data_IF_888204812158
#
_entry.id   IF_888204812158
#
_cell.length_a   1.000
_cell.length_b   1.000
_cell.length_c   1.000
_cell.angle_alpha   90.00
_cell.angle_beta   90.00
_cell.angle_gamma   90.00
#
_symmetry.space_group_name_H-M   'P 1'
#
loop_
_entity.id
_entity.type
_entity.pdbx_description
1 polymer ?
#
# COMPACT_ATOMS: atom_id res chain seq x y z
N UNK A 1 14.16 9.09 9.76
CA UNK A 1 12.40 9.20 9.75
C UNK A 1 11.96 10.19 9.10
N UNK A 2 11.11 10.19 8.32
CA UNK A 2 10.72 11.58 8.15
C UNK A 2 9.28 11.42 8.11
N UNK A 3 8.85 12.85 9.68
CA UNK A 3 7.73 13.59 9.56
C UNK A 3 6.99 13.80 8.29
N UNK A 4 6.90 12.81 7.84
CA UNK A 4 5.75 13.20 6.13
C UNK A 4 4.72 12.99 6.43
N UNK A 5 4.20 14.17 6.52
CA UNK A 5 2.55 14.58 6.89
C UNK A 5 1.59 14.49 5.71
N UNK A 6 0.41 13.87 5.94
CA UNK A 6 -0.98 14.30 4.67
C UNK A 6 -1.12 15.84 4.82
N UNK A 7 -2.17 15.92 3.84
CA UNK A 7 -3.00 17.49 4.03
C UNK A 7 -3.76 17.87 5.11
N UNK A 8 -4.45 16.70 5.68
CA UNK A 8 -4.77 16.81 7.49
C UNK A 8 -3.85 17.30 8.37
N UNK A 9 -2.78 17.28 8.30
CA UNK A 9 -1.41 17.16 9.13
C UNK A 9 -0.83 15.86 9.73
N UNK A 10 -1.74 14.76 9.80
CA UNK A 10 -1.20 13.49 10.57
C UNK A 10 0.07 13.07 9.57
N UNK A 11 0.83 12.00 10.45
CA UNK A 11 1.67 11.33 10.30
C UNK A 11 1.45 10.22 9.46
N UNK A 12 1.66 9.93 8.14
CA UNK A 12 1.00 8.84 7.19
C UNK A 12 1.38 7.98 7.67
N UNK A 13 2.49 7.34 8.58
CA UNK A 13 3.43 6.02 9.11
C UNK A 13 2.25 5.75 9.91
N UNK A 14 1.22 6.40 10.64
CA UNK A 14 0.12 5.93 11.32
C UNK A 14 -1.31 5.53 10.86
N UNK A 15 -0.93 5.96 9.41
CA UNK A 15 -2.25 5.27 9.02
C UNK A 15 -3.47 5.47 9.05
N UNK A 16 -3.31 6.84 10.00
CA UNK A 16 -4.80 7.27 11.01
C UNK A 16 -6.48 7.43 9.98
N UNK A 17 -7.35 6.71 10.07
CA UNK A 17 -8.64 6.99 9.24
C UNK A 17 -8.18 5.84 8.13
N UNK A 18 -7.09 5.82 7.81
CA UNK A 18 -6.64 4.74 6.34
C UNK A 18 -7.47 3.01 6.53
N UNK A 19 -8.23 2.91 5.76
CA UNK A 19 -8.55 0.99 5.66
C UNK A 19 -7.49 0.81 4.93
N UNK A 20 -7.36 -0.85 4.92
CA UNK A 20 -6.49 -1.74 4.27
C UNK A 20 -7.36 -1.44 2.66
N UNK A 21 -8.38 -1.34 2.53
CA UNK A 21 -9.32 -1.50 1.41
C UNK A 21 -8.63 -0.61 0.68
N UNK A 22 -8.45 0.90 0.91
CA UNK A 22 -8.42 2.32 0.09
C UNK A 22 -6.66 2.05 0.52
N UNK A 23 -5.73 1.48 1.17
CA UNK A 23 -4.66 1.53 0.61
C UNK A 23 -4.41 0.49 -0.38
N UNK A 24 -5.07 -0.81 -0.14
CA UNK A 24 -4.89 -1.76 -1.63
C UNK A 24 -5.12 -1.03 -2.94
N UNK A 25 -6.41 -0.27 -2.93
CA UNK A 25 -7.50 0.67 -4.33
C UNK A 25 -5.77 1.59 -4.20
N UNK A 26 -5.55 2.22 -3.41
CA UNK A 26 -4.58 3.16 -3.61
C UNK A 26 -3.26 2.31 -4.38
N UNK A 27 -3.00 1.32 -4.58
CA UNK A 27 -1.49 0.73 -4.90
C UNK A 27 -1.92 0.14 -6.15
N UNK A 28 -3.23 -0.06 -6.17
CA UNK A 28 -3.65 -0.72 -7.49
C UNK A 28 -3.99 0.13 -8.49
N UNK A 29 -4.16 1.50 -8.36
CA UNK A 29 -5.02 2.16 -8.79
C UNK A 29 -3.36 3.24 -9.88
N UNK A 30 -2.16 2.87 -8.83
CA UNK A 30 -1.23 3.95 -8.82
C UNK A 30 -0.30 2.91 -9.68
N UNK A 31 0.22 1.48 -9.36
CA UNK A 31 0.61 0.35 -10.34
C UNK A 31 0.46 -0.71 -10.92
N UNK A 32 -1.08 -0.83 -10.35
CA UNK A 32 -1.67 -2.09 -10.93
C UNK A 32 -1.14 -3.61 -10.45
N UNK A 33 -1.87 -5.18 -10.21
CA UNK A 33 -1.40 -6.04 -9.89
C UNK A 33 -0.42 -6.49 -10.52
N UNK A 34 0.21 -6.27 -11.45
CA UNK A 34 1.69 -6.66 -11.82
C UNK A 34 2.66 -6.67 -11.40
N UNK A 35 2.58 -5.08 -11.11
CA UNK A 35 3.69 -4.56 -10.26
C UNK A 35 3.89 -4.55 -8.73
N UNK A 36 2.78 -4.13 -8.41
CA UNK A 36 2.43 -5.51 -6.49
C UNK A 36 3.34 -6.86 -6.64
N UNK A 37 2.97 -7.23 -7.63
CA UNK A 37 3.51 -9.00 -7.58
C UNK A 37 4.73 -8.40 -7.67
N UNK A 38 5.64 -8.08 -8.84
CA UNK A 38 6.69 -8.00 -8.38
C UNK A 38 7.83 -7.09 -7.25
N UNK A 39 7.15 -6.54 -6.97
CA UNK A 39 7.54 -5.57 -5.67
C UNK A 39 7.59 -6.35 -4.59
N UNK A 40 6.06 -7.32 -4.11
CA UNK A 40 5.93 -7.53 -2.75
C UNK A 40 6.04 -9.44 -3.27
N UNK A 41 6.20 -9.90 -4.28
CA UNK A 41 5.64 -11.37 -4.43
C UNK A 41 4.36 -12.15 -3.78
N UNK A 42 3.04 -11.94 -4.32
CA UNK A 42 2.61 -12.40 -3.16
C UNK A 42 1.54 -13.25 -4.82
N UNK A 43 1.00 -14.57 -4.04
CA UNK A 43 0.31 -15.41 -5.50
C UNK A 43 -1.28 -14.52 -5.48
N UNK A 44 -1.58 -13.50 -4.33
CA UNK A 44 -2.82 -12.65 -4.71
C UNK A 44 -3.11 -11.81 -5.53
N UNK A 45 -1.79 -11.32 -6.34
CA UNK A 45 -1.33 -10.46 -7.21
C UNK A 45 -1.05 -11.42 -8.24
N UNK A 46 -0.79 -12.03 -8.15
CA UNK A 46 -0.48 -13.18 -9.67
C UNK A 46 -1.35 -13.61 -10.25
N UNK A 47 -2.39 -14.22 -9.57
CA UNK A 47 -3.20 -15.21 -9.88
C UNK A 47 -4.82 -14.66 -9.03
N UNK A 48 -5.11 -14.41 -10.84
CA UNK A 48 -6.66 -13.86 -10.72
C UNK A 48 -6.92 -13.22 -9.55
N UNK A 49 -6.19 -12.01 -10.11
CA UNK A 49 -5.83 -10.28 -8.87
C UNK A 49 -7.26 -9.95 -8.87
N UNK A 50 -7.88 -9.97 -7.45
CA UNK A 50 -8.69 -8.90 -7.37
C UNK A 50 -8.92 -8.40 -6.20
N UNK A 51 -9.27 -7.29 -6.18
CA UNK A 51 -9.58 -6.25 -4.83
C UNK A 51 -9.93 -7.24 -3.49
N UNK A 52 -11.24 -7.80 -3.54
CA UNK A 52 -12.12 -9.02 -2.94
C UNK A 52 -11.12 -9.98 -2.52
N UNK A 53 -10.60 -10.78 -3.81
CA UNK A 53 -9.61 -11.99 -3.09
C UNK A 53 -8.51 -11.00 -2.26
N UNK A 54 -7.74 -10.46 -2.93
CA UNK A 54 -6.19 -9.84 -2.23
C UNK A 54 -6.56 -9.48 -0.94
N UNK A 55 -8.01 -8.32 -0.45
CA UNK A 55 -7.87 -8.42 0.82
C UNK A 55 -8.75 -9.32 1.47
N UNK A 56 -9.48 -10.16 1.21
CA UNK A 56 -9.55 -11.50 1.85
C UNK A 56 -8.13 -12.48 2.07
N UNK A 57 -7.11 -12.38 1.36
CA UNK A 57 -5.94 -13.00 1.72
C UNK A 57 -5.20 -12.15 2.65
N UNK A 58 -5.04 -10.82 2.53
CA UNK A 58 -4.39 -9.94 3.41
C UNK A 58 -5.04 -9.73 4.87
N UNK A 59 -5.98 -9.93 5.09
CA UNK A 59 -7.01 -10.32 6.58
C UNK A 59 -6.66 -11.10 7.40
N UNK A 60 -6.14 -12.09 6.30
CA UNK A 60 -5.72 -13.78 7.25
C UNK A 60 -4.32 -14.33 7.22
N UNK A 61 -3.18 -12.84 6.76
CA UNK A 61 -2.09 -13.04 6.28
C UNK A 61 -1.28 -11.97 6.92
N UNK A 62 -1.15 -11.60 8.17
CA UNK A 62 -0.63 -9.75 8.80
C UNK A 62 0.74 -9.75 8.47
N UNK A 63 1.68 -10.82 8.08
CA UNK A 63 2.94 -10.19 7.59
C UNK A 63 2.52 -9.91 5.96
N UNK A 64 1.75 -9.87 5.28
CA UNK A 64 1.25 -9.58 3.98
C UNK A 64 1.20 -8.26 3.54
N UNK A 65 0.03 -8.32 4.95
CA UNK A 65 -0.75 -6.98 5.26
C UNK A 65 -0.09 -5.87 5.40
N UNK A 66 1.60 -5.81 6.06
CA UNK A 66 2.34 -5.06 6.75
C UNK A 66 3.22 -4.48 5.69
N UNK A 67 3.37 -5.58 4.77
CA UNK A 67 4.19 -5.06 3.49
C UNK A 67 3.31 -4.37 2.70
N UNK A 68 2.20 -4.63 2.58
CA UNK A 68 1.13 -3.67 1.80
C UNK A 68 0.90 -2.56 2.07
N UNK A 69 1.05 -2.28 4.16
CA UNK A 69 0.97 -1.12 4.15
C UNK A 69 2.30 0.12 4.45
N UNK A 70 3.72 -0.80 4.52
CA UNK A 70 4.76 0.29 4.24
C UNK A 70 5.02 0.33 3.02
N UNK A 71 4.51 -0.16 1.96
CA UNK A 71 4.72 0.06 0.12
C UNK A 71 3.81 1.28 0.47
N UNK A 72 2.64 1.28 0.85
CA UNK A 72 1.68 2.63 1.03
C UNK A 72 2.37 3.93 1.58
N UNK A 73 2.68 3.67 2.44
CA UNK A 73 3.50 4.56 3.50
C UNK A 73 4.44 4.85 2.74
N UNK A 74 5.92 4.17 2.33
CA UNK A 74 6.69 4.97 1.38
C UNK A 74 6.22 5.74 0.17
N UNK A 75 5.20 5.36 -0.28
CA UNK A 75 4.19 5.96 -1.57
C UNK A 75 4.26 7.32 -1.44
N UNK A 76 3.55 7.16 -0.57
CA UNK A 76 2.30 8.62 0.21
C UNK A 76 3.55 9.68 0.87
N UNK A 77 4.77 8.90 1.70
CA UNK A 77 5.88 9.93 2.12
C UNK A 77 6.68 10.50 0.83
N UNK A 78 6.91 9.73 0.01
CA UNK A 78 7.64 9.98 -1.24
C UNK A 78 6.79 11.37 -2.05
N UNK A 79 5.61 11.24 -1.97
CA UNK A 79 4.99 12.19 -2.56
C UNK A 79 4.64 13.61 -2.05
N UNK A 80 4.64 13.34 -0.92
CA UNK A 80 4.40 14.07 0.02
C UNK A 80 6.15 15.44 0.00
N UNK A 81 6.96 14.46 0.48
CA UNK A 81 8.57 15.38 0.14
C UNK A 81 8.56 15.40 -1.05
N UNK A 82 8.27 15.35 -2.50
CA UNK A 82 8.57 15.61 -3.79
C UNK A 82 9.66 14.95 -4.25
N UNK A 83 9.62 13.81 -3.89
CA UNK A 83 10.97 12.98 -4.23
C UNK A 83 10.02 12.33 -5.38
N UNK A 84 10.93 12.01 -6.69
CA UNK A 84 10.83 10.88 -7.34
C UNK A 84 10.85 9.36 -7.18
N UNK A 85 9.99 8.79 -7.04
CA UNK A 85 9.85 7.79 -6.36
C UNK A 85 10.75 6.32 -7.28
N UNK A 86 11.08 5.51 -6.33
CA UNK A 86 12.06 4.38 -7.44
C UNK A 86 11.20 3.14 -7.69
#
# INVERSE_FOLDING_TARGET
MSDARDANGHLIRELHGVTLASILEYLVAHYGFPALDERIKLNCFAVNPSIKSSLTFLRRTDWARAKVEDLYIRLRTAEVLGKKLP
#
